data_IF_671656688637
#
_entry.id   IF_671656688637
#
_cell.length_a   1.000
_cell.length_b   1.000
_cell.length_c   1.000
_cell.angle_alpha   90.00
_cell.angle_beta   90.00
_cell.angle_gamma   90.00
#
_symmetry.space_group_name_H-M   'P 1'
#
loop_
_entity.id
_entity.type
_entity.pdbx_description
1 polymer ?
#
# COMPACT_ATOMS: atom_id res chain seq x y z
N UNK A 1 7.66 -8.60 21.92
CA UNK A 1 6.77 -9.86 20.74
C UNK A 1 6.68 -9.23 19.32
N UNK A 2 7.74 -9.72 18.69
CA UNK A 2 7.14 -9.77 17.15
C UNK A 2 6.28 -10.02 16.76
N UNK A 3 5.02 -8.96 16.43
CA UNK A 3 3.76 -9.53 15.71
C UNK A 3 4.15 -10.29 14.41
N UNK A 4 3.43 -11.64 14.03
CA UNK A 4 3.32 -12.28 13.14
C UNK A 4 2.77 -11.83 11.82
N UNK A 5 4.39 -11.52 10.75
CA UNK A 5 3.88 -10.40 9.35
C UNK A 5 3.01 -11.77 8.65
N UNK A 6 1.61 -11.35 8.08
CA UNK A 6 0.73 -12.03 7.43
C UNK A 6 1.45 -12.14 5.76
N UNK A 7 1.99 -10.88 5.72
CA UNK A 7 2.09 -10.38 3.69
C UNK A 7 3.66 -9.56 4.34
N UNK A 8 4.87 -9.35 3.41
CA UNK A 8 5.30 -8.19 3.58
C UNK A 8 6.40 -8.06 1.83
N UNK A 9 6.35 -7.12 0.92
CA UNK A 9 6.90 -7.11 0.04
C UNK A 9 7.35 -5.50 -0.73
N UNK A 10 8.47 -5.83 -1.08
CA UNK A 10 8.81 -4.21 -1.61
C UNK A 10 7.69 -3.79 -2.40
N UNK A 11 7.43 -2.15 -2.05
CA UNK A 11 6.44 -1.32 -3.10
C UNK A 11 6.62 -0.17 -3.17
N UNK A 12 6.23 0.30 -4.29
CA UNK A 12 6.09 1.81 -4.72
C UNK A 12 4.65 2.82 -3.94
N UNK A 13 4.85 3.63 -2.74
CA UNK A 13 4.10 4.87 -2.42
C UNK A 13 3.64 5.28 -3.47
N UNK A 14 2.45 5.58 -4.20
CA UNK A 14 2.26 6.82 -5.48
C UNK A 14 0.86 8.14 -4.42
N UNK A 15 1.58 8.70 -4.68
CA UNK A 15 0.71 10.24 -4.16
C UNK A 15 0.62 11.44 -5.03
N UNK A 16 -0.17 11.10 -5.74
CA UNK A 16 -0.02 12.14 -7.55
C UNK A 16 1.22 12.15 -8.08
N UNK A 17 1.83 13.46 -8.08
CA UNK A 17 3.13 12.90 -9.22
C UNK A 17 4.17 12.72 -8.08
N UNK A 18 4.32 11.96 -6.96
CA UNK A 18 5.42 11.94 -6.01
C UNK A 18 5.24 10.79 -5.75
N UNK A 19 6.40 9.58 -5.93
CA UNK A 19 6.38 8.25 -5.67
C UNK A 19 7.59 8.10 -4.68
N UNK A 20 7.62 6.83 -3.70
CA UNK A 20 8.05 6.56 -2.68
C UNK A 20 8.23 5.18 -2.71
N UNK A 21 9.76 4.61 -3.07
CA UNK A 21 9.98 3.13 -3.04
C UNK A 21 9.85 2.61 -1.18
N UNK A 22 9.52 1.44 -0.89
CA UNK A 22 9.80 1.39 0.39
C UNK A 22 9.11 -0.70 0.83
N UNK A 23 9.38 -0.98 1.72
CA UNK A 23 8.61 -2.13 2.32
C UNK A 23 7.29 -1.92 2.57
N UNK A 24 6.49 -2.65 2.29
CA UNK A 24 5.08 -2.68 2.60
C UNK A 24 4.76 -4.34 3.50
N UNK A 25 4.56 -4.00 4.48
CA UNK A 25 3.90 -5.26 5.77
C UNK A 25 2.95 -5.23 6.33
N UNK A 26 1.97 -6.16 6.47
CA UNK A 26 1.09 -6.22 7.27
C UNK A 26 1.37 -7.19 7.60
N UNK A 27 0.51 -6.67 9.01
CA UNK A 27 0.30 -8.16 10.51
C UNK A 27 -1.07 -8.07 10.69
N UNK A 28 -1.36 -9.18 12.24
CA UNK A 28 -3.04 -9.23 12.30
C UNK A 28 -3.53 -8.29 12.80
N UNK A 29 -2.93 -6.76 13.03
CA UNK A 29 -3.45 -5.92 13.36
C UNK A 29 -3.02 -4.46 12.57
N UNK A 30 -1.61 -4.49 11.84
CA UNK A 30 -1.35 -3.42 11.43
C UNK A 30 -0.74 -3.40 10.07
N UNK A 31 -0.90 -2.20 9.16
CA UNK A 31 -0.44 -2.22 8.09
C UNK A 31 0.56 -1.30 8.15
N UNK A 32 2.34 -1.22 7.45
CA UNK A 32 3.01 -0.50 7.88
C UNK A 32 3.75 -0.42 6.47
N UNK A 33 3.93 0.60 6.17
CA UNK A 33 4.89 0.93 4.88
C UNK A 33 6.71 1.71 5.42
N UNK A 34 7.73 1.35 5.32
CA UNK A 34 8.44 1.96 5.30
C UNK A 34 9.50 2.50 4.13
N UNK A 35 9.83 3.57 3.73
CA UNK A 35 10.25 4.33 2.49
C UNK A 35 11.97 3.66 2.80
N UNK A 36 12.36 3.26 1.83
CA UNK A 36 13.88 3.31 1.75
C UNK A 36 14.58 4.70 1.70
N UNK A 37 14.19 5.55 1.11
CA UNK A 37 14.75 7.02 1.51
C UNK A 37 13.54 7.69 1.92
N UNK A 38 14.28 7.98 3.28
CA UNK A 38 13.22 8.68 3.82
C UNK A 38 13.36 10.30 4.23
N UNK A 39 13.96 10.65 2.95
CA UNK A 39 13.77 12.54 2.56
C UNK A 39 12.65 12.75 2.27
N UNK A 40 12.30 13.90 1.91
CA UNK A 40 11.20 14.22 1.60
C UNK A 40 9.66 13.90 2.58
N UNK A 41 9.96 13.16 3.27
CA UNK A 41 8.53 13.09 4.14
C UNK A 41 7.46 12.29 3.46
N UNK A 42 7.53 11.36 2.78
CA UNK A 42 6.61 10.30 2.33
C UNK A 42 6.43 8.89 3.15
N UNK A 43 6.25 8.97 4.59
CA UNK A 43 6.53 7.77 5.26
C UNK A 43 7.26 7.98 6.14
N UNK A 44 7.86 7.03 7.19
CA UNK A 44 7.01 5.85 7.10
C UNK A 44 5.08 5.99 7.88
N UNK A 45 4.72 4.97 7.60
CA UNK A 45 2.78 5.04 7.80
C UNK A 45 2.85 3.71 8.31
N UNK A 46 1.97 4.03 9.25
CA UNK A 46 1.29 2.98 10.12
C UNK A 46 0.11 3.15 10.04
N UNK A 47 -0.89 2.35 10.01
CA UNK A 47 -2.72 2.32 10.58
C UNK A 47 -2.86 1.28 10.85
N UNK A 48 -4.12 0.74 11.49
CA UNK A 48 -4.73 -0.22 12.43
C UNK A 48 -5.18 -0.78 10.48
N UNK A 49 -5.34 -2.45 10.44
CA UNK A 49 -5.68 -3.15 9.82
C UNK A 49 -7.77 -2.93 9.98
N UNK A 50 -7.93 -2.80 11.39
CA UNK A 50 -9.47 -2.53 11.73
C UNK A 50 -10.13 -1.23 10.92
N UNK A 51 -9.20 -0.12 10.60
CA UNK A 51 -9.57 1.13 10.56
C UNK A 51 -9.70 1.27 8.66
N UNK A 52 -9.23 0.18 8.37
CA UNK A 52 -9.67 -0.26 6.35
C UNK A 52 -11.05 -0.13 6.14
N UNK A 53 -11.47 0.75 5.70
CA UNK A 53 -12.47 0.72 4.84
C UNK A 53 -13.09 0.26 3.78
N UNK A 54 -12.19 0.02 2.89
CA UNK A 54 -11.87 -0.68 1.50
C UNK A 54 -10.28 -0.70 1.22
N UNK A 55 -10.13 -2.19 0.59
CA UNK A 55 -8.85 -2.47 -0.11
C UNK A 55 -9.48 -2.73 -1.53
N UNK A 56 -9.13 -2.29 -2.57
CA UNK A 56 -9.16 -2.98 -3.53
C UNK A 56 -8.22 -2.46 -4.95
N UNK A 57 -8.26 -3.35 -6.08
CA UNK A 57 -7.18 -2.86 -7.14
C UNK A 57 -7.21 -1.78 -7.86
N UNK A 58 -6.31 -0.79 -8.04
CA UNK A 58 -6.09 0.72 -8.47
C UNK A 58 -5.22 0.49 -10.08
N UNK A 59 -5.60 1.04 -10.74
CA UNK A 59 -4.68 1.28 -11.80
C UNK A 59 -3.67 2.26 -11.76
N UNK A 60 -2.29 1.91 -11.58
CA UNK A 60 -1.42 3.13 -11.70
C UNK A 60 -1.72 3.93 -13.32
N UNK A 61 -1.55 5.22 -12.87
CA UNK A 61 -1.49 6.71 -13.67
C UNK A 61 0.25 6.43 -14.18
N UNK A 62 0.74 6.04 -15.41
CA UNK A 62 1.86 6.16 -15.59
C UNK A 62 1.07 7.48 -17.14
N UNK A 63 1.66 8.38 -17.00
CA UNK A 63 0.92 9.72 -17.52
C UNK A 63 0.78 9.79 -19.56
N UNK A 64 -0.09 8.95 -20.01
CA UNK A 64 0.14 8.46 -21.27
C UNK A 64 -0.92 7.03 -21.38
N UNK A 65 -2.33 7.24 -21.27
CA UNK A 65 -3.08 6.23 -22.39
C UNK A 65 -3.07 4.97 -22.45
N UNK A 66 -2.04 4.12 -21.31
CA UNK A 66 -2.56 2.38 -21.63
C UNK A 66 -1.98 1.96 -19.72
N UNK A 67 -2.67 1.03 -19.04
CA UNK A 67 -2.81 0.84 -18.24
C UNK A 67 -1.72 -0.42 -18.62
N UNK A 68 -0.08 -0.32 -17.90
CA UNK A 68 1.11 -1.27 -18.23
C UNK A 68 0.45 -2.28 -17.42
N UNK A 69 -0.29 -2.36 -16.39
CA UNK A 69 -0.85 -3.66 -15.79
C UNK A 69 -1.14 -3.32 -14.36
N UNK A 70 -2.04 -3.89 -13.68
CA UNK A 70 -2.88 -3.74 -12.64
C UNK A 70 -2.22 -4.26 -10.98
N UNK A 71 -0.77 -3.48 -11.06
CA UNK A 71 -0.32 -3.97 -10.34
C UNK A 71 0.29 -3.07 -9.37
N UNK A 72 -1.25 -2.32 -8.70
CA UNK A 72 -1.75 -1.16 -7.61
C UNK A 72 -2.98 -1.68 -6.75
N UNK A 73 -2.53 -1.36 -5.52
CA UNK A 73 -3.54 -1.49 -4.43
C UNK A 73 -3.86 -0.01 -4.13
N UNK A 74 -5.24 0.12 -3.42
CA UNK A 74 -5.43 1.34 -2.92
C UNK A 74 -6.45 0.74 -2.01
N UNK A 75 -5.69 1.35 -0.70
CA UNK A 75 -6.58 1.30 0.58
C UNK A 75 -7.20 2.90 1.21
N UNK A 76 -8.47 2.40 1.34
CA UNK A 76 -9.33 3.63 1.87
C UNK A 76 -9.29 3.74 3.15
N UNK A 77 -8.88 4.55 4.13
CA UNK A 77 -9.39 4.74 5.65
C UNK A 77 -10.86 4.87 6.04
N UNK A 78 -11.12 4.53 7.27
CA UNK A 78 -12.40 5.35 8.03
C UNK A 78 -12.26 6.66 8.35
N UNK A 79 -11.76 6.85 8.55
CA UNK A 79 -10.91 9.03 8.74
C UNK A 79 -10.87 9.96 7.32
N UNK A 80 -11.01 8.66 6.17
CA UNK A 80 -11.04 9.28 4.53
C UNK A 80 -9.54 9.27 4.01
N UNK A 81 -8.59 8.98 4.59
CA UNK A 81 -7.21 8.95 4.14
C UNK A 81 -7.16 7.84 3.16
N UNK A 82 -6.40 7.94 2.39
CA UNK A 82 -6.08 6.84 0.72
C UNK A 82 -4.63 7.04 0.68
N UNK A 83 -4.25 5.51 0.66
CA UNK A 83 -2.75 5.21 0.49
C UNK A 83 -3.10 4.60 -1.27
N UNK A 84 -2.01 4.51 -2.02
CA UNK A 84 -2.06 3.83 -3.20
C UNK A 84 -0.63 3.32 -3.20
N UNK A 85 -0.32 1.52 -3.41
CA UNK A 85 0.19 1.57 -3.55
C UNK A 85 0.71 0.73 -4.58
N UNK A 86 1.82 0.45 -5.49
CA UNK A 86 2.21 -0.36 -6.80
C UNK A 86 3.21 -1.70 -6.35
N UNK A 87 2.72 -2.72 -6.65
CA UNK A 87 3.12 -3.83 -5.99
C UNK A 87 2.53 -5.22 -6.88
N UNK A 88 3.42 -6.31 -6.62
CA UNK A 88 3.50 -7.26 -7.15
C UNK A 88 2.50 -8.23 -6.18
N UNK A 89 1.83 -9.34 -7.19
CA UNK A 89 0.49 -10.50 -6.30
C UNK A 89 -0.49 -9.64 -5.72
N UNK A 90 -1.02 -8.60 -6.35
CA UNK A 90 -2.17 -7.15 -6.05
C UNK A 90 -3.37 -8.62 -5.53
N UNK A 91 -3.73 -9.32 -5.99
CA UNK A 91 -4.28 -10.81 -5.63
C UNK A 91 -4.49 -11.25 -4.26
N UNK A 92 -3.38 -11.31 -3.52
CA UNK A 92 -2.99 -11.89 -2.18
C UNK A 92 -3.26 -10.68 -1.11
N UNK A 93 -2.66 -9.75 -1.67
CA UNK A 93 -2.63 -8.46 -0.89
C UNK A 93 -3.97 -8.18 -0.51
N UNK A 94 -4.92 -8.21 -1.61
CA UNK A 94 -6.55 -7.73 -1.80
C UNK A 94 -6.97 -8.30 -0.84
N UNK A 95 -6.50 -9.98 -0.67
CA UNK A 95 -7.01 -11.23 0.11
C UNK A 95 -6.76 -10.98 1.68
N UNK A 96 -5.52 -10.80 1.94
CA UNK A 96 -4.87 -10.28 3.33
C UNK A 96 -5.57 -9.41 4.10
N UNK A 97 -6.13 -8.04 2.68
CA UNK A 97 -6.61 -6.65 3.44
C UNK A 97 -7.89 -6.53 3.61
N UNK A 98 -8.47 -7.57 3.49
CA UNK A 98 -9.69 -8.17 3.17
C UNK A 98 -10.11 -8.89 4.39
N UNK A 99 -9.61 -9.65 5.10
CA UNK A 99 -9.59 -10.56 5.39
C UNK A 99 -9.88 -10.75 7.09
#
# INVERSE_FOLDING_TARGET
MSENILQSSKATLQRGAIHADGQLTVTATDVTFVPFNQQFGLGPYSFSRGSIANACASTAKAGGLLPISTDAIKISLDDGEVYEFILANTAQWLQTLNS
#
